data_IF_179862039390
#
_entry.id   IF_179862039390
#
_cell.length_a   1.000
_cell.length_b   1.000
_cell.length_c   1.000
_cell.angle_alpha   90.00
_cell.angle_beta   90.00
_cell.angle_gamma   90.00
#
_symmetry.space_group_name_H-M   'P 1'
#
loop_
_entity.id
_entity.type
_entity.pdbx_description
1 polymer ?
#
# COMPACT_ATOMS: atom_id res chain seq x y z
N UNK A 1 9.29 -8.83 21.06
CA UNK A 1 9.49 -9.08 19.50
C UNK A 1 9.85 -10.30 18.90
N UNK A 2 8.89 -10.87 18.22
CA UNK A 2 9.49 -12.71 17.41
C UNK A 2 10.54 -12.38 17.18
N UNK A 3 12.01 -13.22 17.07
CA UNK A 3 12.69 -13.85 16.27
C UNK A 3 12.16 -13.67 14.54
N UNK A 4 13.15 -13.09 14.20
CA UNK A 4 12.56 -12.83 12.31
C UNK A 4 13.13 -14.40 11.79
N UNK A 5 12.18 -15.38 11.26
CA UNK A 5 12.37 -16.75 10.46
C UNK A 5 13.85 -16.34 9.92
N UNK A 6 14.30 -18.06 9.99
CA UNK A 6 15.55 -17.75 9.56
C UNK A 6 15.37 -18.80 8.09
N UNK A 7 16.26 -18.66 7.33
CA UNK A 7 16.17 -19.72 6.06
C UNK A 7 17.01 -20.59 6.86
N UNK A 8 15.86 -21.96 6.46
CA UNK A 8 16.13 -23.37 6.33
C UNK A 8 15.91 -23.99 5.03
N UNK A 9 17.10 -24.41 4.67
CA UNK A 9 16.93 -24.92 3.45
C UNK A 9 17.95 -26.05 3.41
N UNK A 10 17.62 -27.64 3.57
CA UNK A 10 18.19 -28.45 3.71
C UNK A 10 19.41 -28.54 3.01
N UNK A 11 19.40 -28.31 1.62
CA UNK A 11 20.78 -28.61 0.69
C UNK A 11 21.39 -27.45 0.46
N UNK A 12 21.50 -26.31 1.64
CA UNK A 12 22.35 -25.18 1.99
C UNK A 12 23.79 -25.82 3.36
N UNK A 13 24.77 -25.74 2.81
CA UNK A 13 25.64 -25.83 3.99
C UNK A 13 25.65 -24.62 4.88
N UNK A 14 26.00 -24.79 6.18
CA UNK A 14 25.32 -23.97 7.40
C UNK A 14 26.37 -22.37 6.82
N UNK A 15 26.98 -22.37 6.10
CA UNK A 15 27.94 -21.29 6.17
C UNK A 15 27.04 -20.36 4.83
N UNK A 16 26.14 -20.76 4.42
CA UNK A 16 25.44 -20.41 3.20
C UNK A 16 24.55 -19.82 3.98
N UNK A 17 23.69 -20.60 4.84
CA UNK A 17 22.77 -20.26 5.62
C UNK A 17 23.34 -19.08 6.12
N UNK A 18 24.26 -19.18 6.81
CA UNK A 18 24.55 -17.60 7.63
C UNK A 18 24.99 -16.82 6.73
N UNK A 19 25.45 -16.69 5.57
CA UNK A 19 25.79 -15.47 4.62
C UNK A 19 24.40 -15.24 4.30
N UNK A 20 23.55 -16.01 3.64
CA UNK A 20 22.08 -15.97 3.72
C UNK A 20 21.19 -15.28 4.30
N UNK A 21 21.31 -15.55 5.78
CA UNK A 21 20.63 -14.78 6.99
C UNK A 21 21.15 -13.62 6.96
N UNK A 22 22.57 -13.59 6.85
CA UNK A 22 23.19 -11.88 7.38
C UNK A 22 23.01 -11.04 6.35
N UNK A 23 22.78 -11.41 5.29
CA UNK A 23 21.90 -10.29 4.01
C UNK A 23 20.97 -10.28 3.85
N UNK A 24 19.91 -11.27 5.00
CA UNK A 24 18.84 -10.57 4.88
C UNK A 24 18.27 -9.79 6.15
N UNK A 25 18.96 -9.98 7.23
CA UNK A 25 19.06 -9.05 8.66
C UNK A 25 19.59 -7.40 7.96
N UNK A 26 20.89 -7.82 7.18
CA UNK A 26 21.58 -6.33 6.62
C UNK A 26 20.56 -5.38 6.06
N UNK A 27 19.53 -5.84 4.82
CA UNK A 27 18.43 -5.24 3.99
C UNK A 27 17.38 -5.12 4.77
N UNK A 28 16.88 -5.33 6.34
CA UNK A 28 16.06 -4.94 6.89
C UNK A 28 14.99 -6.42 6.22
N UNK A 29 14.65 -7.38 5.78
CA UNK A 29 13.56 -7.79 5.24
C UNK A 29 12.35 -8.18 5.89
N UNK A 30 12.42 -8.36 7.12
CA UNK A 30 11.33 -8.53 8.35
C UNK A 30 10.47 -6.55 8.26
N UNK A 31 11.37 -6.14 8.22
CA UNK A 31 10.63 -4.58 8.59
C UNK A 31 10.24 -4.08 7.16
N UNK A 32 10.68 -4.56 6.01
CA UNK A 32 10.75 -4.03 4.76
C UNK A 32 8.81 -4.79 4.65
N UNK A 33 8.69 -5.95 5.04
CA UNK A 33 7.62 -7.10 4.87
C UNK A 33 6.30 -6.56 5.65
N UNK A 34 7.00 -5.90 6.62
CA UNK A 34 5.61 -5.60 7.69
C UNK A 34 5.48 -4.31 7.20
N UNK A 35 6.26 -3.37 6.83
CA UNK A 35 5.77 -1.74 5.97
C UNK A 35 5.02 -2.67 4.95
N UNK A 36 5.35 -3.31 4.24
CA UNK A 36 4.22 -3.59 2.88
C UNK A 36 3.13 -4.11 3.28
N UNK A 37 2.99 -5.32 4.25
CA UNK A 37 2.05 -5.99 5.07
C UNK A 37 0.90 -4.44 5.58
N UNK A 38 1.53 -3.73 6.18
CA UNK A 38 0.89 -2.38 7.04
C UNK A 38 0.13 -1.84 6.03
N UNK A 39 1.05 -1.24 4.25
CA UNK A 39 0.53 -0.32 3.37
C UNK A 39 -0.97 -1.23 2.77
N UNK A 40 -0.56 -2.41 2.39
CA UNK A 40 -1.16 -3.60 1.58
C UNK A 40 -2.72 -3.19 2.46
N UNK A 41 -2.81 -3.45 3.79
CA UNK A 41 -4.17 -3.42 4.34
C UNK A 41 -4.82 -1.51 4.47
N UNK A 42 -4.00 -1.20 4.33
CA UNK A 42 -4.51 0.47 4.53
C UNK A 42 -4.53 0.80 2.89
N UNK A 43 -4.25 0.49 1.84
CA UNK A 43 -4.29 1.31 0.89
C UNK A 43 -4.41 -0.16 -0.45
N UNK A 44 -5.02 -1.47 0.01
CA UNK A 44 -5.25 -2.27 -1.02
C UNK A 44 -4.18 -3.34 -1.62
N UNK A 45 -3.31 -2.82 -1.81
CA UNK A 45 -1.63 -3.55 -2.17
C UNK A 45 -0.57 -2.87 -2.09
N UNK A 46 0.34 -3.35 -1.89
CA UNK A 46 1.83 -2.84 -1.79
C UNK A 46 2.90 -3.83 -2.31
N UNK A 47 3.92 -3.52 -2.62
CA UNK A 47 5.19 -4.46 -3.38
C UNK A 47 6.54 -4.18 -2.81
N UNK A 48 7.02 -4.67 -2.07
CA UNK A 48 8.57 -5.22 -1.96
C UNK A 48 9.15 -5.56 -3.36
N UNK A 49 9.80 -4.51 -3.43
CA UNK A 49 10.83 -4.28 -4.97
C UNK A 49 12.17 -4.72 -3.96
N UNK A 50 12.35 -6.09 -5.25
CA UNK A 50 13.78 -6.34 -5.34
C UNK A 50 14.60 -6.19 -6.02
N UNK A 51 15.82 -5.02 -5.82
CA UNK A 51 16.48 -4.19 -7.04
C UNK A 51 17.63 -4.91 -7.39
N UNK A 52 17.63 -6.08 -8.12
CA UNK A 52 19.01 -6.70 -8.29
C UNK A 52 20.05 -5.77 -9.43
N UNK A 53 21.18 -6.48 -9.92
CA UNK A 53 21.84 -6.10 -11.13
C UNK A 53 21.46 -6.15 -12.21
N UNK A 54 20.85 -7.37 -12.64
CA UNK A 54 20.13 -7.33 -13.87
C UNK A 54 18.92 -5.97 -13.80
N UNK A 55 18.91 -6.00 -15.39
CA UNK A 55 18.19 -5.14 -16.22
C UNK A 55 16.66 -5.21 -15.65
N UNK A 56 15.80 -4.26 -14.97
CA UNK A 56 14.57 -4.24 -13.86
C UNK A 56 13.10 -4.60 -15.12
N UNK A 57 13.13 -4.49 -15.82
CA UNK A 57 11.95 -4.31 -17.00
C UNK A 57 12.61 -5.66 -17.22
N UNK A 58 13.04 -7.01 -17.29
CA UNK A 58 13.01 -8.26 -17.52
C UNK A 58 12.78 -9.25 -16.18
N UNK A 59 12.76 -10.48 -16.57
CA UNK A 59 12.39 -11.34 -15.36
C UNK A 59 13.86 -11.44 -14.89
N UNK A 60 13.41 -11.59 -13.62
CA UNK A 60 14.83 -11.75 -13.01
C UNK A 60 15.31 -13.05 -13.11
N UNK A 61 16.72 -13.37 -13.16
CA UNK A 61 17.32 -14.09 -13.17
C UNK A 61 18.13 -14.90 -12.13
N UNK A 62 18.27 -16.25 -11.47
CA UNK A 62 18.68 -16.83 -10.05
C UNK A 62 20.21 -16.15 -10.76
N UNK A 63 20.88 -15.68 -11.39
CA UNK A 63 22.41 -15.72 -11.32
C UNK A 63 22.49 -13.71 -10.60
N UNK A 64 21.51 -13.45 -10.50
CA UNK A 64 21.59 -11.76 -10.53
C UNK A 64 21.84 -11.50 -8.45
N UNK A 65 22.32 -10.42 -8.06
CA UNK A 65 22.84 -10.28 -7.16
C UNK A 65 21.57 -9.45 -6.20
N UNK A 66 20.97 -9.39 -5.74
CA UNK A 66 20.35 -8.43 -4.79
C UNK A 66 21.09 -7.22 -4.18
N UNK A 67 20.55 -6.43 -4.46
CA UNK A 67 21.25 -5.15 -3.92
C UNK A 67 20.63 -4.18 -2.89
N UNK A 68 19.10 -4.19 -2.83
CA UNK A 68 18.45 -3.48 -1.66
C UNK A 68 17.26 -4.12 -1.71
N UNK A 69 16.22 -3.73 -0.88
CA UNK A 69 14.54 -3.69 -1.18
C UNK A 69 13.61 -2.85 -0.70
N UNK A 70 13.37 -2.15 -1.58
CA UNK A 70 12.08 -1.02 -1.19
C UNK A 70 10.70 -1.33 -1.04
N UNK A 71 10.02 -0.81 -0.32
CA UNK A 71 9.13 -0.78 -0.46
C UNK A 71 7.85 -0.14 -1.04
N UNK A 72 6.90 -0.11 -1.86
CA UNK A 72 6.57 0.61 -3.14
C UNK A 72 4.76 0.14 -2.74
N UNK A 73 4.05 1.13 -1.72
CA UNK A 73 2.72 1.69 -2.12
C UNK A 73 2.09 1.41 -3.20
N UNK A 74 0.71 1.28 -3.52
CA UNK A 74 -0.12 1.36 -4.24
C UNK A 74 -0.15 2.79 -5.09
N UNK A 75 -0.36 3.89 -4.27
CA UNK A 75 -0.33 4.86 -4.64
C UNK A 75 0.86 5.46 -5.95
N UNK A 76 1.39 4.59 -5.72
CA UNK A 76 2.99 4.92 -6.65
C UNK A 76 3.64 4.05 -7.41
N UNK A 77 2.53 2.86 -7.32
CA UNK A 77 2.65 1.69 -8.43
C UNK A 77 1.93 1.71 -9.33
N UNK A 78 2.49 1.38 -10.27
CA UNK A 78 1.17 1.43 -12.38
C UNK A 78 1.46 0.84 -12.44
N UNK A 79 0.07 -0.49 -12.97
CA UNK A 79 0.07 -1.74 -14.14
C UNK A 79 0.86 -1.01 -15.25
N UNK A 80 1.84 -1.43 -15.82
CA UNK A 80 2.42 -0.58 -17.65
C UNK A 80 1.83 -2.34 -18.36
N UNK A 81 2.33 -3.22 -18.30
CA UNK A 81 2.17 -4.74 -18.57
C UNK A 81 0.81 -5.83 -18.12
N UNK A 82 0.47 -6.29 -19.03
CA UNK A 82 -0.34 -7.48 -18.67
C UNK A 82 -0.22 -8.76 -19.74
N UNK A 83 0.01 -10.13 -18.69
CA UNK A 83 0.23 -11.02 -19.68
C UNK A 83 -1.06 -10.74 -20.91
N UNK A 84 -1.08 -11.07 -22.25
CA UNK A 84 -2.23 -11.18 -22.86
C UNK A 84 -2.61 -12.94 -23.60
N UNK A 85 -1.57 -13.60 -23.55
CA UNK A 85 -1.49 -15.55 -23.84
C UNK A 85 -2.47 -15.80 -23.24
N UNK A 86 -3.67 -16.15 -23.80
CA UNK A 86 -4.59 -16.69 -22.88
C UNK A 86 -4.33 -18.41 -22.55
N UNK A 87 -3.40 -18.78 -22.95
CA UNK A 87 -3.29 -20.02 -23.20
C UNK A 87 -2.46 -20.63 -21.55
N UNK A 88 -2.30 -19.18 -20.58
CA UNK A 88 -1.25 -19.38 -19.86
C UNK A 88 -2.44 -19.07 -18.84
N UNK A 89 -1.66 -19.62 -17.52
CA UNK A 89 -2.95 -19.21 -16.14
C UNK A 89 -2.91 -17.96 -15.53
N UNK A 90 -1.93 -17.55 -15.64
CA UNK A 90 -1.74 -15.89 -15.19
C UNK A 90 -2.23 -15.18 -16.79
N UNK A 91 -2.87 -15.34 -17.39
CA UNK A 91 -3.35 -14.64 -18.34
C UNK A 91 -4.64 -13.47 -17.82
N UNK A 92 -4.20 -12.07 -18.03
CA UNK A 92 -4.84 -10.93 -17.58
C UNK A 92 -4.13 -10.61 -16.43
N UNK A 93 -3.09 -11.10 -15.95
CA UNK A 93 -2.50 -10.88 -14.51
C UNK A 93 -1.56 -9.99 -14.79
N UNK A 94 -1.44 -8.63 -13.87
CA UNK A 94 -0.25 -7.98 -14.22
C UNK A 94 1.65 -8.65 -14.54
N UNK A 95 2.14 -8.01 -15.81
CA UNK A 95 3.59 -8.71 -16.02
C UNK A 95 4.46 -7.61 -15.41
N UNK A 96 4.17 -6.23 -16.08
CA UNK A 96 5.16 -4.99 -15.46
C UNK A 96 4.50 -3.89 -14.74
N UNK A 97 5.52 -3.34 -13.90
CA UNK A 97 4.92 -2.29 -13.17
C UNK A 97 6.10 -1.01 -13.19
N UNK A 98 5.37 0.34 -12.71
CA UNK A 98 5.99 1.45 -13.22
C UNK A 98 5.98 2.04 -11.87
N UNK A 99 7.04 2.75 -11.57
CA UNK A 99 7.40 3.31 -9.56
C UNK A 99 7.67 4.68 -10.11
N UNK A 100 6.91 5.64 -9.29
CA UNK A 100 6.50 6.84 -9.51
C UNK A 100 7.23 7.37 -7.96
N UNK A 101 8.81 8.14 -8.42
CA UNK A 101 9.17 8.92 -7.17
C UNK A 101 8.54 9.58 -6.51
N UNK A 102 8.93 9.72 -5.20
CA UNK A 102 7.98 10.94 -3.93
C UNK A 102 7.95 12.20 -4.89
N UNK A 103 6.85 12.99 -4.36
CA UNK A 103 7.02 14.03 -5.39
C UNK A 103 6.82 14.68 -6.30
N UNK A 104 6.85 13.34 -7.56
CA UNK A 104 6.34 14.11 -9.13
C UNK A 104 4.70 13.38 -9.24
N UNK A 105 3.82 14.67 -9.45
CA UNK A 105 2.64 14.49 -9.87
C UNK A 105 2.64 13.85 -11.48
N UNK A 106 2.09 12.68 -11.81
CA UNK A 106 2.08 12.26 -13.20
C UNK A 106 1.54 13.09 -14.18
N UNK A 107 1.74 14.19 -14.75
CA UNK A 107 1.16 14.81 -16.00
C UNK A 107 0.81 13.77 -17.25
N UNK A 108 1.60 13.30 -17.43
CA UNK A 108 1.70 12.51 -19.00
C UNK A 108 2.43 10.92 -18.32
N UNK A 109 1.68 10.01 -19.09
CA UNK A 109 2.12 8.34 -19.44
C UNK A 109 4.10 8.05 -19.25
N UNK A 110 4.48 9.77 -20.38
CA UNK A 110 5.64 9.24 -20.51
C UNK A 110 6.76 9.44 -19.54
N UNK A 111 6.03 9.96 -18.15
CA UNK A 111 7.01 10.20 -16.99
C UNK A 111 7.23 9.07 -16.27
N UNK A 112 7.05 8.07 -16.09
CA UNK A 112 6.74 6.85 -15.57
C UNK A 112 8.29 6.54 -15.56
N UNK A 113 8.57 6.24 -13.70
CA UNK A 113 9.69 5.75 -13.03
C UNK A 113 10.24 4.71 -14.03
N UNK A 114 11.23 3.97 -13.39
CA UNK A 114 11.50 2.53 -13.30
C UNK A 114 10.67 1.89 -13.67
N UNK A 115 10.60 0.98 -14.92
CA UNK A 115 9.79 -0.15 -14.92
C UNK A 115 10.21 -1.49 -14.34
N UNK A 116 9.29 -2.21 -13.98
CA UNK A 116 10.02 -3.33 -13.03
C UNK A 116 8.81 -4.66 -13.15
N UNK A 117 9.87 -5.85 -13.66
CA UNK A 117 8.94 -6.90 -14.12
C UNK A 117 8.44 -7.37 -12.63
N UNK A 118 7.59 -7.88 -12.73
CA UNK A 118 6.58 -8.68 -11.42
C UNK A 118 7.52 -9.71 -10.81
N UNK A 119 8.21 -10.35 -11.46
CA UNK A 119 9.00 -11.32 -10.92
C UNK A 119 10.26 -10.65 -10.01
N UNK A 120 10.15 -9.21 -10.05
CA UNK A 120 11.26 -8.54 -8.87
C UNK A 120 10.08 -7.66 -8.23
N UNK A 121 8.80 -8.14 -7.85
CA UNK A 121 8.45 -8.06 -6.68
C UNK A 121 7.49 -8.61 -6.43
N UNK A 122 7.34 -8.89 -4.80
CA UNK A 122 7.16 -9.44 -3.96
C UNK A 122 5.72 -8.74 -3.65
N UNK A 123 4.47 -8.89 -3.64
CA UNK A 123 3.42 -8.49 -3.97
C UNK A 123 2.83 -8.47 -2.73
N UNK A 124 2.33 -7.94 -1.77
CA UNK A 124 1.51 -7.76 -0.48
C UNK A 124 -0.07 -7.22 -0.72
N UNK A 125 -1.01 -8.31 -0.95
CA UNK A 125 -2.58 -8.06 -1.12
C UNK A 125 -3.51 -7.49 0.25
N UNK A 126 -4.12 -6.98 -0.23
CA UNK A 126 -5.52 -6.29 0.54
C UNK A 126 -6.22 -7.38 0.91
N UNK A 127 -7.56 -6.60 0.76
CA UNK A 127 -8.40 -8.20 0.74
C UNK A 127 -8.94 -8.31 -1.21
N UNK A 128 -9.01 -9.48 -1.47
CA UNK A 128 -9.09 -10.57 -2.18
C UNK A 128 -10.87 -9.79 -2.91
N UNK A 129 -10.27 -9.41 -4.03
CA UNK A 129 -11.69 -8.94 -4.58
C UNK A 129 -12.24 -9.93 -6.38
N UNK A 130 -13.22 -9.64 -6.47
CA UNK A 130 -13.66 -10.47 -7.33
C UNK A 130 -13.22 -9.69 -8.70
N UNK A 131 -12.94 -10.40 -10.34
CA UNK A 131 -12.47 -10.13 -11.23
C UNK A 131 -13.06 -8.76 -11.74
N UNK A 132 -14.14 -8.26 -11.59
CA UNK A 132 -15.14 -7.03 -12.10
C UNK A 132 -14.17 -6.06 -11.10
N UNK A 133 -14.65 -6.39 -10.19
CA UNK A 133 -14.15 -5.35 -8.62
C UNK A 133 -12.83 -4.64 -8.84
N UNK A 134 -11.76 -5.85 -9.62
CA UNK A 134 -10.25 -5.53 -9.72
C UNK A 134 -10.75 -5.13 -10.72
N UNK A 135 -10.94 -4.92 -11.69
CA UNK A 135 -11.09 -4.06 -13.11
C UNK A 135 -11.27 -2.52 -13.26
N UNK A 136 -12.72 -1.96 -12.08
CA UNK A 136 -12.89 -0.92 -11.95
C UNK A 136 -11.69 -0.85 -11.17
N UNK A 137 -10.79 -1.21 -10.33
CA UNK A 137 -10.22 -0.59 -8.92
C UNK A 137 -8.90 -0.77 -9.66
N UNK A 138 -8.30 -0.39 -11.41
CA UNK A 138 -7.57 -0.55 -11.87
C UNK A 138 -6.55 -1.78 -11.62
N UNK A 139 -7.30 -2.84 -11.55
CA UNK A 139 -5.98 -4.37 -11.71
C UNK A 139 -5.82 -4.45 -9.74
N UNK A 140 -5.96 -3.77 -9.03
CA UNK A 140 -6.02 -3.47 -7.21
C UNK A 140 -7.09 -4.12 -6.85
N UNK A 141 -6.69 -5.14 -5.56
CA UNK A 141 -7.57 -5.23 -4.46
C UNK A 141 -8.12 -4.61 -3.29
N UNK A 142 -8.93 -4.47 -2.52
CA UNK A 142 -8.96 -3.24 -1.93
C UNK A 142 -8.77 -2.91 -0.71
N UNK A 143 -8.50 -2.10 -0.09
CA UNK A 143 -8.09 -1.49 1.54
C UNK A 143 -8.93 -2.54 2.57
N UNK A 144 -8.76 -3.43 3.77
CA UNK A 144 -9.34 -3.30 5.08
C UNK A 144 -10.01 -1.95 5.29
N UNK A 145 -9.75 -0.77 5.17
CA UNK A 145 -10.71 0.09 6.12
C UNK A 145 -11.92 0.50 5.08
N UNK A 146 -11.68 -0.30 3.69
CA UNK A 146 -13.16 0.18 2.57
C UNK A 146 -14.11 -0.29 2.65
N UNK A 147 -14.15 -1.19 3.93
CA UNK A 147 -15.34 -1.76 4.78
C UNK A 147 -16.05 -0.98 5.73
N UNK A 148 -14.93 -0.29 6.49
CA UNK A 148 -15.56 0.66 7.83
C UNK A 148 -15.48 2.34 7.75
N UNK A 149 -15.33 2.79 5.72
CA UNK A 149 -15.18 3.62 5.84
C UNK A 149 -16.67 4.71 5.62
N UNK A 150 -17.86 3.94 5.60
CA UNK A 150 -18.99 4.20 5.79
C UNK A 150 -19.33 4.49 7.32
N UNK A 151 -18.84 3.40 8.01
CA UNK A 151 -19.07 4.03 9.42
C UNK A 151 -18.63 4.81 9.53
N UNK A 152 -16.99 5.30 9.34
CA UNK A 152 -16.32 6.29 10.02
C UNK A 152 -16.46 7.59 9.85
N UNK A 153 -17.42 8.01 8.00
CA UNK A 153 -17.95 8.74 8.02
C UNK A 153 -18.83 9.10 8.54
N UNK A 154 -20.14 8.48 8.68
CA UNK A 154 -21.46 9.18 9.63
C UNK A 154 -20.93 8.84 10.75
N UNK A 155 -19.55 8.53 11.35
CA UNK A 155 -19.69 8.78 12.64
C UNK A 155 -19.06 10.34 12.85
N UNK A 156 -17.96 10.54 11.54
CA UNK A 156 -17.25 12.10 11.77
C UNK A 156 -18.89 13.13 11.67
N UNK A 157 -19.67 13.19 10.50
CA UNK A 157 -21.25 13.66 10.47
C UNK A 157 -21.59 13.95 11.62
N UNK A 158 -21.83 12.70 12.47
CA UNK A 158 -22.60 12.83 13.58
C UNK A 158 -21.88 13.70 14.82
N UNK A 159 -20.61 13.54 14.80
CA UNK A 159 -19.57 14.55 15.86
C UNK A 159 -19.72 15.88 15.41
N UNK A 160 -20.25 16.30 14.04
CA UNK A 160 -19.97 17.49 13.49
C UNK A 160 -21.52 18.58 13.59
N UNK A 161 -22.55 17.92 13.46
CA UNK A 161 -23.75 18.15 13.85
C UNK A 161 -23.99 17.80 15.71
N UNK A 162 -23.35 17.52 16.16
CA UNK A 162 -23.50 17.29 17.30
C UNK A 162 -22.39 18.63 17.54
N UNK A 163 -21.68 18.85 17.97
CA UNK A 163 -20.69 19.82 17.72
C UNK A 163 -21.62 21.51 17.69
N UNK A 164 -22.09 21.92 16.22
CA UNK A 164 -23.26 22.47 15.60
C UNK A 164 -24.58 22.80 16.61
N UNK A 165 -25.20 21.85 17.28
CA UNK A 165 -25.72 21.77 18.14
C UNK A 165 -25.86 22.77 19.55
N UNK A 166 -24.31 21.96 19.83
CA UNK A 166 -23.86 22.61 21.24
C UNK A 166 -23.61 24.01 21.22
N UNK A 167 -22.87 24.57 19.97
CA UNK A 167 -22.91 25.91 19.83
C UNK A 167 -23.87 26.75 19.71
N UNK A 168 -25.31 26.37 18.99
CA UNK A 168 -26.21 26.80 19.13
C UNK A 168 -27.04 26.77 19.89
N UNK A 169 -27.18 26.11 20.80
CA UNK A 169 -27.52 25.67 22.32
C UNK A 169 -26.83 27.32 23.33
N UNK A 170 -25.44 27.45 22.78
CA UNK A 170 -24.85 28.08 23.88
C UNK A 170 -24.64 29.74 23.75
N UNK A 171 -25.34 29.73 22.21
CA UNK A 171 -25.44 31.27 21.68
C UNK A 171 -26.90 31.33 21.82
N UNK A 172 -28.03 31.09 21.61
CA UNK A 172 -29.08 31.09 22.55
C UNK A 172 -29.37 31.08 23.80
N UNK A 173 -28.69 30.42 25.23
CA UNK A 173 -28.59 30.46 26.03
C UNK A 173 -28.01 32.18 26.62
N UNK A 174 -26.64 32.81 25.95
CA UNK A 174 -26.35 33.80 26.01
C UNK A 174 -27.32 34.78 25.86
N UNK A 175 -27.80 35.25 24.24
CA UNK A 175 -28.70 35.81 23.56
C UNK A 175 -29.87 35.99 24.71
N UNK A 176 -30.54 35.29 25.88
CA UNK A 176 -31.87 35.19 26.35
C UNK A 176 -31.28 35.47 27.89
N UNK A 177 -29.90 35.35 28.47
CA UNK A 177 -29.61 36.58 29.53
C UNK A 177 -29.19 37.71 29.28
N UNK A 178 -28.95 38.19 27.87
CA UNK A 178 -28.87 39.59 27.64
C UNK A 178 -29.76 40.55 27.65
N UNK A 179 -31.06 39.52 26.94
CA UNK A 179 -31.90 39.86 26.27
C UNK A 179 -32.70 40.50 28.33
N UNK A 180 -32.78 39.38 29.17
CA UNK A 180 -33.06 39.76 30.47
C UNK A 180 -32.49 40.86 31.32
N UNK A 181 -31.20 41.39 31.31
CA UNK A 181 -30.61 42.15 32.04
C UNK A 181 -30.83 43.44 31.16
N UNK A 182 -31.57 43.78 30.04
CA UNK A 182 -31.81 44.66 29.31
C UNK A 182 -33.26 45.07 29.84
N UNK A 183 -34.08 44.28 29.76
CA UNK A 183 -35.59 44.54 30.45
C UNK A 183 -35.71 44.32 31.53
N UNK A 184 -34.42 44.75 32.70
CA UNK A 184 -34.73 44.75 34.29
C UNK A 184 -33.92 45.68 34.22
N UNK A 185 -33.08 47.13 33.22
CA UNK A 185 -32.54 48.47 33.05
C UNK A 185 -33.58 49.46 32.85
#
# INVERSE_FOLDING_TARGET
>A
LAKPPKAINPNLSAEQIKRVNDALTRMDWVGKCEQAATFARLFGNAGVWVASTGEQCEPRSNREIVQFLKVVDRRRMYVTEYYTDPRRENAGEPSGYAFVPMGHIIETSEQFGTRVHETRIGMFRGIKTDAVQKAYNAGWDFSVLQRCINVVRDMGETWRGLSTLMRELSIKVLKVKNLAGQLLA
#
